data_IF_190874723845
#
_entry.id   IF_190874723845
#
_cell.length_a   1.000
_cell.length_b   1.000
_cell.length_c   1.000
_cell.angle_alpha   90.00
_cell.angle_beta   90.00
_cell.angle_gamma   90.00
#
_symmetry.space_group_name_H-M   'P 1'
#
loop_
_entity.id
_entity.type
_entity.pdbx_description
1 polymer ?
#
# COMPACT_ATOMS: atom_id res chain seq x y z
N UNK A 1 -31.13 -12.95 11.30
CA UNK A 1 -30.98 -13.58 12.74
C UNK A 1 -30.59 -12.47 13.44
N UNK A 2 -31.47 -11.95 14.73
CA UNK A 2 -30.86 -11.36 15.36
C UNK A 2 -29.94 -12.39 16.69
N UNK A 3 -29.28 -11.52 16.92
CA UNK A 3 -28.03 -12.21 18.31
C UNK A 3 -27.86 -11.20 19.44
N UNK A 4 -27.65 -12.08 20.44
CA UNK A 4 -27.33 -11.40 21.54
C UNK A 4 -25.64 -11.21 22.64
N UNK A 5 -24.48 -12.20 21.74
CA UNK A 5 -23.30 -12.31 21.75
C UNK A 5 -23.22 -13.11 20.59
N UNK A 6 -21.49 -12.75 20.86
CA UNK A 6 -20.45 -13.50 19.45
C UNK A 6 -20.60 -15.40 19.28
N UNK A 7 -20.85 -15.38 18.00
CA UNK A 7 -20.53 -16.36 17.97
C UNK A 7 -18.77 -17.13 17.25
N UNK A 8 -18.90 -17.99 17.55
CA UNK A 8 -17.11 -18.68 17.16
C UNK A 8 -17.73 -19.86 15.66
N UNK A 9 -16.69 -19.18 14.37
CA UNK A 9 -16.84 -20.38 13.47
C UNK A 9 -15.68 -21.44 13.83
N UNK A 10 -16.09 -22.64 14.59
CA UNK A 10 -15.16 -23.59 14.53
C UNK A 10 -14.32 -24.47 13.68
N UNK A 11 -13.53 -25.18 14.20
CA UNK A 11 -12.19 -25.77 13.25
C UNK A 11 -13.36 -26.68 12.46
N UNK A 12 -12.99 -26.58 10.95
CA UNK A 12 -13.47 -27.40 10.27
C UNK A 12 -15.33 -27.22 9.80
N UNK A 13 -15.80 -25.93 10.13
CA UNK A 13 -16.88 -25.44 9.93
C UNK A 13 -17.03 -24.28 9.29
N UNK A 14 -17.53 -24.45 8.16
CA UNK A 14 -18.34 -22.97 7.34
C UNK A 14 -19.54 -23.31 7.37
N UNK A 15 -19.44 -21.66 8.17
CA UNK A 15 -21.05 -21.03 8.09
C UNK A 15 -21.73 -20.23 6.70
N UNK A 16 -22.62 -21.03 5.84
CA UNK A 16 -23.12 -20.34 4.69
C UNK A 16 -24.43 -19.98 4.82
N UNK A 17 -24.45 -18.48 4.18
CA UNK A 17 -25.68 -17.99 4.14
C UNK A 17 -26.38 -18.13 2.77
N UNK A 18 -27.74 -17.51 2.52
CA UNK A 18 -28.32 -18.11 1.52
C UNK A 18 -27.19 -17.28 -0.17
N UNK A 19 -26.88 -15.96 0.26
CA UNK A 19 -26.55 -14.92 -0.91
C UNK A 19 -26.01 -13.61 0.14
N UNK A 20 -25.07 -12.77 -0.38
CA UNK A 20 -24.51 -11.60 0.13
C UNK A 20 -25.34 -11.25 1.03
N UNK A 21 -26.56 -10.62 0.57
CA UNK A 21 -27.44 -10.01 0.97
C UNK A 21 -28.69 -11.06 1.72
N UNK A 22 -29.13 -11.56 1.37
CA UNK A 22 -30.05 -12.36 1.47
C UNK A 22 -29.83 -13.10 3.26
N UNK A 23 -28.95 -13.48 4.01
CA UNK A 23 -28.80 -13.89 5.22
C UNK A 23 -28.25 -12.96 5.96
N UNK A 24 -28.80 -12.18 6.89
CA UNK A 24 -28.46 -11.28 7.74
C UNK A 24 -28.32 -11.64 8.71
N UNK A 25 -26.98 -11.33 9.37
CA UNK A 25 -26.48 -12.01 11.33
C UNK A 25 -26.26 -10.45 11.40
N UNK A 26 -27.02 -10.01 12.41
CA UNK A 26 -26.94 -8.95 13.08
C UNK A 26 -27.14 -8.64 14.61
N UNK A 27 -26.20 -8.13 15.66
CA UNK A 27 -26.33 -8.19 17.15
C UNK A 27 -27.96 -7.29 17.50
N UNK A 28 -28.11 -7.43 18.19
CA UNK A 28 -28.94 -7.00 19.33
C UNK A 28 -28.54 -5.48 19.85
N UNK A 29 -29.31 -4.51 20.66
CA UNK A 29 -29.24 -3.17 20.94
C UNK A 29 -28.20 -4.07 22.68
N UNK A 30 -28.28 -5.20 23.05
CA UNK A 30 -28.06 -5.50 23.82
C UNK A 30 -26.99 -6.31 24.16
N UNK A 31 -26.11 -6.60 22.94
CA UNK A 31 -25.33 -7.21 22.12
C UNK A 31 -23.78 -6.91 23.51
N UNK A 32 -23.38 -8.13 24.19
CA UNK A 32 -22.21 -8.19 24.83
C UNK A 32 -21.16 -8.87 23.98
N UNK A 33 -19.95 -7.86 23.81
CA UNK A 33 -18.59 -8.88 23.13
C UNK A 33 -18.09 -7.78 22.58
N UNK A 34 -16.57 -8.05 22.02
CA UNK A 34 -15.84 -6.57 21.18
C UNK A 34 -16.19 -7.26 19.45
N UNK A 35 -16.67 -8.21 19.20
CA UNK A 35 -16.69 -8.84 18.08
C UNK A 35 -17.35 -9.51 17.63
N UNK A 36 -18.59 -9.20 16.27
CA UNK A 36 -19.71 -10.43 15.60
C UNK A 36 -19.32 -11.45 15.75
N UNK A 37 -18.36 -12.03 15.08
CA UNK A 37 -17.73 -13.37 15.04
C UNK A 37 -16.41 -13.69 15.43
N UNK A 38 -16.03 -14.82 15.89
CA UNK A 38 -14.56 -15.20 16.36
C UNK A 38 -14.26 -16.51 15.20
N UNK A 39 -12.81 -16.77 15.38
CA UNK A 39 -12.28 -17.65 14.52
C UNK A 39 -10.87 -18.05 15.51
N UNK A 40 -11.46 -18.63 16.65
CA UNK A 40 -10.66 -19.15 17.80
C UNK A 40 -10.64 -20.36 18.39
N UNK A 41 -9.64 -21.15 18.23
CA UNK A 41 -9.31 -22.29 18.86
C UNK A 41 -8.00 -22.47 19.80
N UNK A 42 -8.39 -21.49 20.80
CA UNK A 42 -7.25 -21.28 22.06
C UNK A 42 -5.67 -21.25 21.36
N UNK A 43 -4.95 -22.13 21.43
CA UNK A 43 -3.48 -21.94 21.17
C UNK A 43 -3.05 -22.75 19.58
N UNK A 44 -4.12 -23.28 18.95
CA UNK A 44 -3.76 -24.05 17.72
C UNK A 44 -4.62 -23.46 16.52
N UNK A 45 -3.79 -24.12 15.21
CA UNK A 45 -4.22 -23.68 14.04
C UNK A 45 -5.94 -24.15 13.77
N UNK A 46 -6.61 -23.36 13.10
CA UNK A 46 -7.91 -23.36 12.31
C UNK A 46 -7.53 -23.66 11.02
N UNK A 47 -8.50 -24.43 10.08
CA UNK A 47 -8.53 -24.60 8.72
C UNK A 47 -9.95 -25.34 8.22
N UNK A 48 -10.22 -24.80 7.01
CA UNK A 48 -11.46 -25.09 6.63
C UNK A 48 -12.85 -24.81 7.56
N UNK A 49 -12.64 -23.20 7.91
CA UNK A 49 -13.52 -22.66 8.76
C UNK A 49 -13.66 -20.98 7.74
N UNK A 50 -15.05 -21.23 6.98
CA UNK A 50 -15.06 -19.56 5.97
C UNK A 50 -16.37 -19.22 6.91
N UNK A 51 -16.65 -18.18 6.60
CA UNK A 51 -17.77 -17.59 6.15
C UNK A 51 -18.31 -17.34 4.70
N UNK A 52 -19.26 -17.60 4.68
CA UNK A 52 -19.96 -18.06 2.79
C UNK A 52 -21.18 -16.99 2.86
N UNK A 53 -21.24 -15.93 1.91
CA UNK A 53 -22.76 -15.85 1.40
C UNK A 53 -23.65 -15.30 2.39
N UNK A 54 -23.02 -14.32 3.41
CA UNK A 54 -23.77 -13.66 4.48
C UNK A 54 -23.11 -12.39 4.62
N UNK A 55 -24.49 -11.61 5.72
CA UNK A 55 -24.39 -10.08 5.51
C UNK A 55 -23.86 -10.24 7.16
N UNK A 56 -22.86 -9.43 7.80
CA UNK A 56 -22.33 -9.44 9.15
C UNK A 56 -22.98 -7.91 9.46
N UNK A 57 -23.86 -7.58 9.76
CA UNK A 57 -24.41 -6.15 10.17
C UNK A 57 -24.06 -5.87 11.58
N UNK A 58 -22.85 -5.36 11.63
CA UNK A 58 -22.55 -4.67 13.30
C UNK A 58 -23.53 -3.63 13.72
N UNK A 59 -24.57 -3.28 13.00
CA UNK A 59 -25.67 -2.37 14.24
C UNK A 59 -25.01 -1.14 14.42
N UNK A 60 -23.84 -0.87 14.47
CA UNK A 60 -23.25 0.42 14.69
C UNK A 60 -23.32 0.24 16.05
N UNK A 61 -23.05 -0.64 16.95
CA UNK A 61 -22.83 -0.85 18.41
C UNK A 61 -21.74 -0.66 19.06
N UNK A 62 -21.29 0.35 19.84
CA UNK A 62 -20.31 1.13 20.42
C UNK A 62 -18.73 -0.34 20.70
N UNK A 63 -18.16 -0.04 20.25
CA UNK A 63 -16.67 -0.67 20.61
C UNK A 63 -17.14 -2.31 19.24
N UNK A 64 -18.04 -2.31 18.75
CA UNK A 64 -18.30 -4.21 18.19
C UNK A 64 -17.28 -4.09 16.31
N UNK A 65 -16.19 -4.42 16.57
CA UNK A 65 -16.07 -5.28 15.17
C UNK A 65 -16.56 -6.33 14.38
N UNK A 66 -16.53 -6.30 13.06
CA UNK A 66 -16.99 -7.69 12.54
C UNK A 66 -16.15 -8.99 12.96
N UNK A 67 -14.89 -9.12 12.78
CA UNK A 67 -14.35 -10.55 13.15
C UNK A 67 -12.94 -10.65 13.76
N UNK A 68 -13.13 -11.31 14.81
CA UNK A 68 -11.18 -11.53 14.89
C UNK A 68 -11.07 -13.20 14.55
N UNK A 69 -9.77 -13.18 14.05
CA UNK A 69 -9.05 -14.45 13.53
C UNK A 69 -7.72 -14.82 13.99
N UNK A 70 -7.74 -15.67 15.30
CA UNK A 70 -6.51 -16.06 15.72
C UNK A 70 -5.87 -17.19 15.15
N UNK A 71 -6.74 -18.06 14.65
CA UNK A 71 -6.24 -19.23 14.27
C UNK A 71 -6.48 -19.63 12.91
N UNK A 72 -6.86 -19.07 11.59
CA UNK A 72 -7.28 -18.88 10.33
C UNK A 72 -5.87 -18.91 9.76
N UNK A 73 -6.58 -20.31 8.97
CA UNK A 73 -5.26 -21.06 8.00
C UNK A 73 -5.75 -21.01 6.73
N UNK A 74 -5.23 -21.84 5.99
CA UNK A 74 -5.80 -22.53 5.17
C UNK A 74 -7.35 -23.05 5.11
N UNK A 75 -7.65 -22.62 3.95
CA UNK A 75 -9.42 -22.79 4.05
C UNK A 75 -10.64 -22.23 4.90
N UNK A 76 -9.80 -21.37 5.44
CA UNK A 76 -10.39 -19.86 6.28
C UNK A 76 -10.68 -18.55 6.00
N UNK A 77 -11.70 -17.89 6.15
CA UNK A 77 -11.11 -16.61 5.64
C UNK A 77 -12.80 -16.40 5.08
N UNK A 78 -12.94 -15.87 4.34
CA UNK A 78 -14.56 -14.80 3.36
C UNK A 78 -14.40 -15.57 2.09
N UNK A 79 -16.00 -15.42 1.69
CA UNK A 79 -16.46 -15.61 0.30
C UNK A 79 -17.98 -14.87 -0.04
N UNK A 80 -18.01 -14.09 -0.63
CA UNK A 80 -18.89 -13.38 -1.12
C UNK A 80 -19.99 -12.73 0.41
N UNK A 81 -19.44 -12.25 1.24
CA UNK A 81 -19.73 -12.17 2.84
C UNK A 81 -19.82 -10.28 2.30
N UNK A 82 -20.74 -9.62 3.22
CA UNK A 82 -20.47 -8.54 3.71
C UNK A 82 -20.57 -7.79 4.92
N UNK A 83 -19.52 -7.18 5.52
CA UNK A 83 -18.99 -6.57 6.76
C UNK A 83 -19.90 -5.41 7.22
N UNK A 84 -20.88 -4.88 7.16
CA UNK A 84 -20.71 -3.35 7.89
C UNK A 84 -21.45 -3.13 9.13
N UNK A 85 -21.07 -1.44 8.90
CA UNK A 85 -21.41 -0.91 10.15
C UNK A 85 -21.02 -1.36 11.65
N UNK A 86 -19.67 -1.64 11.45
CA UNK A 86 -18.40 -1.97 12.54
C UNK A 86 -18.15 -0.56 12.74
N UNK A 87 -17.48 -0.48 14.32
CA UNK A 87 -17.06 0.95 14.73
C UNK A 87 -15.68 0.98 15.17
N UNK A 88 -15.31 -0.68 15.12
CA UNK A 88 -13.65 -0.67 15.52
C UNK A 88 -12.81 -1.15 14.20
N UNK A 89 -12.74 -2.40 14.11
CA UNK A 89 -12.15 -2.95 12.52
C UNK A 89 -13.41 -3.76 12.20
N UNK A 90 -13.17 -4.05 10.53
CA UNK A 90 -13.98 -5.42 9.85
C UNK A 90 -13.68 -6.54 10.17
N UNK A 91 -12.11 -6.54 10.07
CA UNK A 91 -11.35 -8.22 10.28
C UNK A 91 -10.51 -7.39 10.76
N UNK A 92 -10.07 -8.37 11.95
CA UNK A 92 -8.67 -8.42 12.84
C UNK A 92 -7.92 -9.99 12.75
N UNK A 93 -7.01 -10.22 12.38
CA UNK A 93 -5.89 -11.51 12.18
C UNK A 93 -5.14 -11.41 12.88
N UNK A 94 -4.72 -11.75 13.99
CA UNK A 94 -3.46 -12.14 14.70
C UNK A 94 -3.08 -13.29 15.53
N UNK A 95 -2.01 -13.18 15.79
CA UNK A 95 -1.35 -14.24 16.12
C UNK A 95 -0.86 -15.87 15.49
N UNK A 96 -1.44 -16.40 15.04
CA UNK A 96 -1.48 -17.45 13.63
C UNK A 96 -1.22 -18.75 14.02
N UNK A 97 -0.65 -19.05 15.71
CA UNK A 97 -0.71 -20.08 16.71
C UNK A 97 0.70 -21.09 15.68
N UNK A 98 1.91 -20.70 14.98
CA UNK A 98 2.69 -20.84 15.24
C UNK A 98 3.41 -21.60 13.49
N UNK A 99 2.52 -21.29 12.72
CA UNK A 99 2.94 -21.56 10.99
C UNK A 99 3.21 -20.79 10.30
N UNK A 100 3.77 -20.51 9.17
CA UNK A 100 3.36 -20.16 7.73
C UNK A 100 1.90 -20.42 7.66
N UNK A 101 1.10 -19.71 7.14
CA UNK A 101 -0.64 -19.75 7.16
C UNK A 101 -0.88 -19.04 5.93
N UNK A 102 -1.95 -19.51 5.28
CA UNK A 102 -2.37 -18.72 4.02
C UNK A 102 -3.81 -19.10 3.79
N UNK A 103 -4.52 -17.44 4.04
CA UNK A 103 -6.10 -17.32 4.61
C UNK A 103 -6.32 -16.54 3.17
N UNK A 104 -7.58 -16.96 3.07
CA UNK A 104 -8.58 -16.06 1.68
C UNK A 104 -9.54 -15.60 1.73
N UNK A 105 -9.64 -14.39 1.25
CA UNK A 105 -11.32 -13.70 0.97
C UNK A 105 -11.11 -13.34 -0.33
N UNK A 106 -12.62 -13.55 -0.85
CA UNK A 106 -12.85 -13.04 -2.11
C UNK A 106 -14.18 -12.35 -1.93
N UNK A 107 -14.57 -11.77 -3.22
CA UNK A 107 -15.75 -11.32 -3.24
C UNK A 107 -16.54 -10.22 -2.32
N UNK A 108 -15.58 -9.52 -1.09
CA UNK A 108 -16.24 -9.28 -0.01
C UNK A 108 -16.70 -7.67 -0.59
N UNK A 109 -17.57 -7.17 0.71
CA UNK A 109 -17.64 -6.24 0.44
C UNK A 109 -17.52 -5.78 2.25
N UNK A 110 -16.40 -4.80 2.79
CA UNK A 110 -16.40 -4.32 4.14
C UNK A 110 -16.66 -2.63 4.40
N UNK A 111 -17.77 -2.49 4.93
CA UNK A 111 -17.80 -1.16 5.02
C UNK A 111 -18.03 -0.28 6.77
N UNK A 112 -17.29 0.37 6.61
CA UNK A 112 -17.08 1.26 8.22
C UNK A 112 -18.90 1.71 8.53
N UNK A 113 -19.06 2.08 10.18
CA UNK A 113 -20.22 3.03 10.58
C UNK A 113 -20.37 4.22 10.19
N UNK A 114 -21.09 4.85 9.58
CA UNK A 114 -21.65 5.71 9.69
C UNK A 114 -22.04 7.06 10.90
N UNK A 115 -22.05 5.97 11.93
CA UNK A 115 -22.37 6.78 13.17
C UNK A 115 -21.16 6.92 13.88
N UNK A 116 -20.17 6.26 14.22
CA UNK A 116 -18.84 5.96 14.51
C UNK A 116 -17.86 5.79 13.72
N UNK A 117 -16.16 6.92 14.14
CA UNK A 117 -15.35 6.19 12.93
C UNK A 117 -14.82 4.96 13.80
N UNK A 118 -14.66 4.31 12.55
CA UNK A 118 -14.22 2.79 12.44
C UNK A 118 -12.63 3.58 12.69
N UNK A 119 -11.82 2.17 12.80
CA UNK A 119 -10.09 2.22 12.36
C UNK A 119 -9.92 1.81 10.97
N UNK A 120 -10.14 0.48 10.77
CA UNK A 120 -9.39 -0.23 9.92
C UNK A 120 -10.35 -1.17 9.12
N UNK A 121 -10.38 -1.21 7.87
CA UNK A 121 -11.45 -2.29 7.05
C UNK A 121 -10.50 -4.14 7.45
N UNK A 122 -9.06 -4.24 7.41
CA UNK A 122 -8.74 -4.98 7.62
C UNK A 122 -7.38 -4.83 8.13
N UNK A 123 -7.20 -5.52 9.38
CA UNK A 123 -6.15 -5.76 10.34
C UNK A 123 -5.28 -6.54 10.49
N UNK A 124 -3.95 -7.01 10.01
CA UNK A 124 -3.09 -7.76 10.07
C UNK A 124 -2.02 -7.75 10.68
N UNK A 125 -2.46 -8.00 12.14
CA UNK A 125 -1.08 -8.24 13.56
C UNK A 125 0.35 -8.57 13.05
N UNK A 126 1.39 -8.55 13.53
CA UNK A 126 2.13 -9.64 13.68
C UNK A 126 1.86 -11.49 13.66
N UNK A 127 1.56 -11.80 12.64
CA UNK A 127 0.67 -13.60 13.15
C UNK A 127 2.27 -14.27 12.43
N UNK A 128 3.33 -14.00 12.17
CA UNK A 128 4.79 -14.49 12.21
C UNK A 128 5.27 -13.16 11.79
N UNK A 129 6.94 -13.66 12.73
CA UNK A 129 8.29 -12.65 12.80
C UNK A 129 8.62 -12.90 11.40
N UNK A 130 8.69 -13.61 10.50
CA UNK A 130 9.67 -13.63 9.17
C UNK A 130 8.77 -13.07 8.50
N UNK A 131 7.43 -12.49 8.60
CA UNK A 131 6.24 -12.24 7.26
C UNK A 131 5.94 -13.55 6.44
N UNK A 132 6.38 -14.39 7.09
CA UNK A 132 5.33 -15.95 6.25
C UNK A 132 3.68 -16.31 6.54
N UNK A 133 3.29 -15.40 7.23
CA UNK A 133 1.87 -15.32 7.01
C UNK A 133 1.44 -15.26 5.71
N UNK A 134 0.26 -15.33 5.01
CA UNK A 134 -0.37 -14.62 3.59
C UNK A 134 -1.67 -14.86 3.69
N UNK A 135 -1.96 -13.14 3.55
CA UNK A 135 -3.23 -12.88 3.23
C UNK A 135 -3.65 -12.89 1.97
N UNK A 136 -4.38 -13.39 1.27
CA UNK A 136 -5.27 -13.16 0.14
C UNK A 136 -6.32 -12.35 -0.15
N UNK A 137 -6.24 -11.74 -0.68
CA UNK A 137 -7.50 -10.76 -1.33
C UNK A 137 -8.19 -10.68 -2.49
N UNK A 138 -9.23 -10.92 -3.06
CA UNK A 138 -9.02 -10.55 -4.19
C UNK A 138 -11.01 -10.21 -4.09
N UNK A 139 -11.23 -9.47 -5.32
CA UNK A 139 -12.24 -9.42 -5.82
C UNK A 139 -13.30 -8.23 -5.00
N UNK A 140 -12.91 -7.30 -3.77
CA UNK A 140 -13.07 -6.85 -3.02
C UNK A 140 -13.58 -5.20 -2.82
N UNK A 141 -14.34 -4.36 -2.19
CA UNK A 141 -14.60 -3.18 -1.90
C UNK A 141 -14.43 -2.73 -0.39
N UNK A 142 -13.33 -2.05 -0.15
CA UNK A 142 -13.39 -1.74 1.24
C UNK A 142 -13.20 0.02 1.20
N UNK A 143 -14.43 0.08 2.30
CA UNK A 143 -14.74 1.55 2.33
C UNK A 143 -14.82 1.65 3.65
N UNK A 144 -14.57 3.14 4.44
CA UNK A 144 -15.44 3.89 5.17
C UNK A 144 -16.64 4.52 5.16
N UNK A 145 -17.51 5.10 6.05
CA UNK A 145 -18.55 5.69 5.64
C UNK A 145 -18.64 6.92 5.33
N UNK A 146 -18.81 8.04 3.97
CA UNK A 146 -19.03 8.95 4.34
C UNK A 146 -20.34 9.10 4.17
N UNK A 147 -20.22 10.72 5.77
CA UNK A 147 -21.50 10.80 6.19
C UNK A 147 -22.37 11.89 5.39
N UNK A 148 -23.43 11.69 5.06
CA UNK A 148 -24.41 12.85 4.21
C UNK A 148 -24.42 14.11 5.05
N UNK A 149 -23.87 15.09 4.14
CA UNK A 149 -23.59 16.45 4.51
C UNK A 149 -22.50 16.73 5.48
N UNK A 150 -21.65 15.33 5.50
CA UNK A 150 -20.07 15.86 5.95
C UNK A 150 -18.88 15.54 4.74
N UNK A 151 -18.23 16.52 4.55
CA UNK A 151 -17.06 16.61 3.11
C UNK A 151 -15.65 16.65 3.80
N UNK A 152 -15.10 15.83 3.77
CA UNK A 152 -13.39 16.35 4.05
C UNK A 152 -13.10 15.76 4.92
N UNK A 153 -12.60 15.82 5.79
CA UNK A 153 -12.25 15.41 7.42
C UNK A 153 -13.07 15.07 8.39
N UNK A 154 -14.04 15.49 8.22
CA UNK A 154 -14.88 15.44 9.20
C UNK A 154 -15.99 14.10 8.58
N UNK A 155 -15.58 13.19 7.47
CA UNK A 155 -16.31 11.85 7.24
C UNK A 155 -15.81 10.96 7.75
N UNK A 156 -16.49 9.92 8.06
CA UNK A 156 -15.86 8.99 9.12
C UNK A 156 -14.92 7.91 8.21
N UNK A 157 -13.96 8.41 7.59
CA UNK A 157 -12.85 7.56 6.92
C UNK A 157 -12.24 6.17 7.76
N UNK A 158 -12.27 5.28 7.19
CA UNK A 158 -10.94 4.29 7.62
C UNK A 158 -9.56 5.09 7.57
N UNK A 159 -9.05 4.85 9.21
CA UNK A 159 -7.33 5.58 8.97
C UNK A 159 -7.04 4.31 7.99
N UNK A 160 -7.11 3.15 7.93
CA UNK A 160 -6.72 2.31 7.16
C UNK A 160 -7.35 1.05 6.61
N UNK A 161 -7.76 1.73 5.00
CA UNK A 161 -9.16 0.14 4.12
C UNK A 161 -7.96 -1.27 4.53
N UNK A 162 -6.97 -1.80 4.11
CA UNK A 162 -5.89 -2.85 4.62
C UNK A 162 -4.69 -2.27 5.97
N UNK A 163 -4.58 -2.47 6.50
CA UNK A 163 -3.18 -2.44 7.42
C UNK A 163 -2.63 -3.56 7.64
N UNK A 164 -1.21 -4.08 7.40
CA UNK A 164 -0.01 -5.33 7.51
C UNK A 164 0.78 -4.20 8.41
N UNK A 165 0.96 -4.74 9.70
CA UNK A 165 1.94 -4.55 10.79
C UNK A 165 2.97 -5.27 10.55
N UNK A 166 3.07 -6.50 10.06
CA UNK A 166 3.82 -7.54 9.84
C UNK A 166 3.39 -8.66 8.97
N UNK A 167 4.01 -9.51 7.80
CA UNK A 167 3.29 -10.72 7.11
C UNK A 167 3.09 -10.05 5.62
N UNK A 168 2.21 -11.21 4.85
CA UNK A 168 2.66 -11.01 3.10
C UNK A 168 0.74 -10.60 3.16
N UNK A 169 0.73 -9.59 1.74
CA UNK A 169 -0.26 -9.50 1.51
C UNK A 169 0.01 -9.88 -0.42
N UNK A 170 -1.12 -10.71 -0.68
CA UNK A 170 -1.47 -10.88 -2.12
C UNK A 170 -2.83 -10.19 -1.99
N UNK A 171 -2.92 -8.70 -2.85
CA UNK A 171 -4.31 -8.40 -3.19
C UNK A 171 -4.57 -7.82 -4.93
N UNK A 172 -5.65 -8.29 -5.14
CA UNK A 172 -6.24 -8.51 -6.50
C UNK A 172 -7.45 -7.89 -6.80
N UNK A 173 -7.42 -6.56 -7.81
CA UNK A 173 -8.69 -5.88 -7.78
C UNK A 173 -9.45 -5.73 -6.59
N UNK A 174 -8.71 -4.83 -5.65
CA UNK A 174 -9.67 -4.34 -4.88
C UNK A 174 -9.74 -3.03 -4.57
N UNK A 175 -11.14 -2.64 -4.63
CA UNK A 175 -11.44 -1.16 -4.84
C UNK A 175 -11.54 -0.38 -3.01
N UNK A 176 -10.64 0.86 -3.03
CA UNK A 176 -10.90 1.41 -1.85
C UNK A 176 -11.88 2.56 -1.62
N UNK A 177 -12.55 2.95 -0.92
CA UNK A 177 -13.21 4.97 -1.12
C UNK A 177 -13.15 4.87 0.70
N UNK A 178 -13.11 6.42 0.74
CA UNK A 178 -13.38 7.31 1.95
C UNK A 178 -12.18 6.20 3.23
N UNK A 179 -11.10 6.84 2.90
CA UNK A 179 -9.55 6.06 3.76
C UNK A 179 -8.62 6.49 3.46
N UNK A 180 -8.21 6.97 4.62
CA UNK A 180 -6.66 7.79 4.47
C UNK A 180 -5.62 7.26 3.64
N UNK A 181 -5.37 6.09 4.62
CA UNK A 181 -4.64 5.07 3.28
C UNK A 181 -5.49 3.86 2.76
N UNK A 182 -5.23 3.12 1.38
CA UNK A 182 -6.10 2.52 1.08
C UNK A 182 -5.15 0.89 1.38
N UNK A 183 -4.23 0.69 1.42
CA UNK A 183 -3.40 -0.48 2.07
C UNK A 183 -1.83 0.61 2.73
N UNK A 184 -1.63 0.05 3.56
CA UNK A 184 -0.46 0.29 4.28
C UNK A 184 0.56 -0.81 4.90
N UNK A 185 1.24 -0.55 4.37
CA UNK A 185 2.85 -1.96 4.80
C UNK A 185 3.88 -1.52 5.70
N UNK A 186 3.57 -2.53 6.95
CA UNK A 186 4.90 -2.24 7.60
C UNK A 186 5.71 -3.61 7.77
N UNK A 187 6.81 -3.77 8.57
CA UNK A 187 7.49 -4.58 8.77
C UNK A 187 7.96 -5.69 7.59
N UNK A 188 8.18 -6.93 8.18
CA UNK A 188 8.57 -7.86 7.15
C UNK A 188 7.14 -8.60 6.37
N UNK A 189 7.77 -9.15 4.88
CA UNK A 189 6.50 -9.47 4.51
C UNK A 189 6.69 -9.60 2.72
N UNK A 190 6.37 -10.29 2.22
CA UNK A 190 6.33 -9.96 0.54
C UNK A 190 5.17 -9.87 0.06
N UNK A 191 4.21 -8.68 -0.97
CA UNK A 191 3.36 -8.22 -1.08
C UNK A 191 3.66 -8.33 -2.77
N UNK A 192 2.48 -8.66 -3.07
CA UNK A 192 1.66 -8.39 -4.68
C UNK A 192 0.31 -8.04 -4.63
N UNK A 193 0.75 -6.22 -5.13
CA UNK A 193 -0.60 -5.51 -5.24
C UNK A 193 -1.15 -4.95 -6.94
N UNK A 194 -2.34 -5.97 -7.54
CA UNK A 194 -1.98 -5.94 -8.62
C UNK A 194 -3.34 -5.70 -9.08
N UNK A 195 -3.67 -4.70 -10.02
CA UNK A 195 -5.64 -4.11 -10.01
C UNK A 195 -6.44 -2.90 -8.67
N UNK A 196 -5.53 -2.86 -7.88
CA UNK A 196 -6.26 -1.99 -6.80
C UNK A 196 -6.50 -0.92 -7.11
N UNK A 197 -7.84 -0.11 -6.64
CA UNK A 197 -8.33 1.15 -6.97
C UNK A 197 -8.75 1.80 -6.17
N UNK A 198 -8.54 3.31 -6.17
CA UNK A 198 -9.01 3.87 -4.86
C UNK A 198 -9.85 5.06 -5.62
N UNK A 199 -11.05 5.69 -4.94
CA UNK A 199 -11.75 6.76 -5.22
C UNK A 199 -10.89 8.23 -5.04
N UNK A 200 -11.82 9.35 -5.24
CA UNK A 200 -11.92 10.80 -4.52
C UNK A 200 -11.74 10.97 -3.40
N UNK A 201 -11.69 9.93 -2.51
CA UNK A 201 -12.37 10.32 -0.88
C UNK A 201 -10.62 9.24 -0.37
N UNK A 202 -9.52 8.91 -1.33
CA UNK A 202 -8.71 8.06 -0.49
C UNK A 202 -7.29 9.23 -1.05
N UNK A 203 -6.82 9.22 0.03
CA UNK A 203 -5.60 10.05 -0.04
C UNK A 203 -4.19 9.24 -0.63
N UNK A 204 -3.90 7.98 0.14
CA UNK A 204 -2.77 7.17 -0.18
C UNK A 204 -3.83 5.66 -1.07
N UNK A 205 -3.29 5.23 -2.25
CA UNK A 205 -3.60 4.29 -2.79
C UNK A 205 -2.75 3.23 -1.32
N UNK A 206 -1.56 3.20 -2.22
CA UNK A 206 -0.99 2.62 -0.65
C UNK A 206 0.36 3.68 -0.17
N UNK A 207 0.39 3.13 1.18
CA UNK A 207 1.31 3.69 2.23
C UNK A 207 2.20 2.87 2.68
N UNK A 208 4.03 3.52 2.12
CA UNK A 208 4.92 2.27 3.12
C UNK A 208 5.53 2.66 4.25
N UNK A 209 5.37 2.27 5.40
CA UNK A 209 5.94 2.75 6.44
C UNK A 209 7.13 2.64 6.11
N UNK A 210 7.69 3.77 7.61
CA UNK A 210 9.36 3.92 7.44
C UNK A 210 10.08 2.43 8.20
N UNK A 211 9.73 1.92 8.94
CA UNK A 211 9.86 0.41 9.06
C UNK A 211 10.08 -0.32 8.44
N UNK A 212 9.44 -0.45 7.23
CA UNK A 212 8.91 -1.69 6.32
C UNK A 212 10.37 -2.21 5.73
N UNK A 213 10.51 -3.42 6.25
CA UNK A 213 11.77 -4.20 5.31
C UNK A 213 11.36 -5.37 4.59
N UNK A 214 10.05 -5.06 4.42
CA UNK A 214 10.07 -6.60 3.14
C UNK A 214 10.15 -6.16 1.89
N UNK A 215 8.92 -6.57 0.85
CA UNK A 215 9.12 -6.40 -0.72
C UNK A 215 7.73 -6.77 -0.96
N UNK A 216 8.07 -5.40 -2.49
CA UNK A 216 6.10 -5.28 -2.98
C UNK A 216 6.42 -5.12 -4.40
N UNK A 217 5.43 -5.60 -4.97
CA UNK A 217 5.23 -5.29 -6.39
C UNK A 217 3.78 -4.98 -6.81
N UNK A 218 3.94 -3.68 -7.26
CA UNK A 218 2.53 -3.02 -7.72
C UNK A 218 2.13 -2.98 -9.18
N UNK A 219 1.10 -3.62 -9.38
CA UNK A 219 1.02 -3.71 -11.25
C UNK A 219 -0.58 -3.52 -11.36
N UNK A 220 -0.87 -2.18 -12.25
CA UNK A 220 -2.02 -2.56 -12.71
C UNK A 220 -2.82 -1.46 -11.57
N UNK A 221 -2.29 -1.24 -10.57
CA UNK A 221 -3.08 -0.53 -9.49
C UNK A 221 -2.98 0.88 -10.46
N UNK A 222 -4.34 1.81 -10.38
CA UNK A 222 -4.78 2.90 -10.69
C UNK A 222 -5.54 3.80 -9.21
N UNK A 223 -5.16 4.61 -9.15
CA UNK A 223 -5.35 5.88 -8.05
C UNK A 223 -6.88 6.49 -8.32
N UNK A 224 -7.44 6.17 -9.29
CA UNK A 224 -9.13 6.59 -10.24
C UNK A 224 -9.44 7.85 -9.28
N UNK A 225 -8.68 8.71 -8.68
CA UNK A 225 -9.50 9.84 -8.00
C UNK A 225 -8.25 10.02 -6.64
N UNK A 226 -7.75 8.74 -5.97
CA UNK A 226 -6.74 9.35 -5.21
C UNK A 226 -5.66 10.55 -5.32
N UNK A 227 -5.08 10.71 -4.34
CA UNK A 227 -4.53 12.10 -4.36
C UNK A 227 -3.26 11.57 -4.74
N UNK A 228 -2.29 10.12 -4.00
CA UNK A 228 -1.23 9.69 -3.88
C UNK A 228 -1.37 7.93 -4.54
N UNK A 229 -0.49 7.56 -5.39
CA UNK A 229 -0.81 5.86 -5.53
C UNK A 229 0.00 5.18 -4.70
N UNK A 230 1.36 6.21 -4.34
CA UNK A 230 2.38 5.25 -3.46
C UNK A 230 3.25 6.30 -2.26
N UNK A 231 3.03 6.55 -1.38
CA UNK A 231 3.91 7.09 -0.38
C UNK A 231 4.64 6.12 0.25
N UNK A 232 5.74 6.04 -0.10
CA UNK A 232 6.90 5.40 0.55
C UNK A 232 7.71 6.14 1.75
N UNK A 233 7.71 6.36 2.77
CA UNK A 233 8.53 6.51 4.03
C UNK A 233 9.75 6.37 4.29
N UNK A 234 10.46 4.97 3.82
CA UNK A 234 11.33 4.39 4.06
C UNK A 234 12.41 5.42 3.67
N UNK A 235 13.66 5.44 4.82
CA UNK A 235 14.80 5.97 4.22
C UNK A 235 15.62 5.89 2.58
N UNK A 236 15.31 6.97 2.12
CA UNK A 236 16.00 6.26 0.35
C UNK A 236 14.76 5.65 -0.35
N UNK A 237 13.49 5.70 0.41
CA UNK A 237 12.24 5.40 -0.20
C UNK A 237 12.15 6.27 -1.97
N UNK A 238 10.63 5.49 -2.10
CA UNK A 238 10.39 6.53 -3.33
C UNK A 238 9.62 8.10 -3.35
N UNK A 239 9.55 8.38 -1.92
CA UNK A 239 8.74 9.59 -1.86
C UNK A 239 7.43 9.42 -2.04
N UNK A 240 6.70 10.29 -2.99
CA UNK A 240 5.38 10.23 -3.22
C UNK A 240 5.16 10.12 -4.37
N UNK A 241 4.43 9.54 -4.86
CA UNK A 241 4.12 8.88 -6.37
C UNK A 241 2.88 9.43 -6.49
N UNK A 242 2.74 10.82 -7.17
CA UNK A 242 0.97 11.09 -7.32
C UNK A 242 0.58 10.58 -8.95
N UNK A 243 1.26 9.87 -9.58
CA UNK A 243 0.53 9.19 -11.01
C UNK A 243 0.66 7.94 -10.99
N UNK A 244 -0.25 7.50 -11.94
CA UNK A 244 -0.78 5.64 -12.31
C UNK A 244 0.84 5.33 -12.47
N UNK A 245 1.29 4.25 -11.94
CA UNK A 245 2.77 3.78 -12.40
C UNK A 245 2.63 1.79 -11.35
N UNK A 246 3.71 1.48 -12.76
CA UNK A 246 3.58 -0.32 -12.21
C UNK A 246 5.17 0.42 -11.04
N UNK A 247 5.37 -0.42 -10.21
CA UNK A 247 6.30 -0.37 -9.15
C UNK A 247 6.57 -1.34 -9.02
N UNK A 248 8.04 -1.78 -8.43
CA UNK A 248 8.23 -2.85 -7.81
C UNK A 248 9.47 -2.90 -6.63
N UNK A 249 9.83 -3.12 -5.43
CA UNK A 249 10.73 -2.87 -4.46
C UNK A 249 11.57 -4.58 -4.81
N UNK A 250 11.30 -4.88 -4.88
CA UNK A 250 11.78 -6.74 -5.32
C UNK A 250 12.87 -6.56 -6.59
N UNK A 251 12.49 -5.51 -7.30
CA UNK A 251 13.20 -5.58 -8.31
C UNK A 251 14.54 -4.85 -7.84
N UNK A 252 15.80 -5.19 -7.49
CA UNK A 252 17.11 -4.47 -7.05
C UNK A 252 17.54 -2.87 -8.10
N UNK A 253 16.15 -2.23 -8.32
CA UNK A 253 15.80 -1.70 -9.46
C UNK A 253 16.35 -2.53 -10.73
N UNK A 254 15.66 -3.68 -11.01
CA UNK A 254 16.43 -4.57 -12.01
C UNK A 254 16.65 -3.74 -12.94
N UNK A 255 17.72 -4.34 -13.42
CA UNK A 255 18.74 -3.91 -14.99
C UNK A 255 17.82 -3.46 -16.05
N UNK A 256 17.72 -2.08 -16.37
CA UNK A 256 17.46 -1.56 -16.93
C UNK A 256 15.90 -0.42 -16.31
N UNK A 257 15.61 -0.44 -15.04
CA UNK A 257 14.85 0.65 -14.11
C UNK A 257 15.02 1.78 -14.16
N UNK A 258 14.23 2.79 -13.98
CA UNK A 258 14.41 4.31 -13.71
C UNK A 258 14.83 4.68 -12.45
N UNK A 259 15.81 5.03 -11.70
CA UNK A 259 16.10 4.95 -10.60
C UNK A 259 15.62 6.30 -9.88
N UNK A 260 16.31 7.38 -10.66
CA UNK A 260 15.76 9.05 -10.85
C UNK A 260 15.28 9.68 -12.46
N UNK A 261 14.91 10.50 -12.06
CA UNK A 261 14.73 11.34 -13.43
C UNK A 261 13.91 12.74 -12.99
N UNK A 262 13.87 14.01 -13.56
CA UNK A 262 13.50 14.80 -13.90
C UNK A 262 14.00 16.10 -14.69
N UNK A 263 13.82 17.58 -14.25
CA UNK A 263 14.47 18.42 -14.75
C UNK A 263 15.06 19.62 -13.39
N UNK A 264 15.54 20.25 -14.02
CA UNK A 264 16.57 21.04 -13.40
C UNK A 264 16.45 22.35 -14.43
N UNK A 265 16.67 23.59 -13.36
CA UNK A 265 17.39 24.90 -13.95
C UNK A 265 18.76 24.60 -13.20
N UNK A 266 19.87 24.69 -14.52
CA UNK A 266 20.89 24.71 -13.94
C UNK A 266 21.46 25.78 -13.89
N UNK A 267 21.16 27.45 -13.93
CA UNK A 267 21.07 28.48 -14.03
C UNK A 267 21.25 29.17 -12.57
N UNK A 268 22.15 29.37 -11.72
CA UNK A 268 22.44 30.02 -10.55
C UNK A 268 22.42 28.11 -9.55
N UNK A 269 21.93 28.51 -8.61
CA UNK A 269 21.54 27.35 -7.55
C UNK A 269 20.89 26.73 -8.23
N UNK A 270 20.82 25.24 -8.57
CA UNK A 270 20.47 23.71 -9.09
C UNK A 270 19.05 24.01 -8.31
N UNK A 271 17.77 23.87 -8.71
CA UNK A 271 16.68 23.43 -8.61
C UNK A 271 15.84 22.48 -9.38
N UNK A 272 15.71 21.61 -8.65
CA UNK A 272 14.42 20.53 -9.37
C UNK A 272 13.09 21.54 -9.88
N UNK A 273 12.52 21.11 -10.92
CA UNK A 273 10.94 21.89 -11.48
C UNK A 273 10.34 20.40 -11.13
N UNK A 274 10.72 19.60 -11.38
CA UNK A 274 9.90 18.26 -11.31
C UNK A 274 10.58 17.20 -11.65
N UNK A 275 10.47 15.92 -10.56
CA UNK A 275 11.11 14.86 -10.76
C UNK A 275 11.25 13.71 -9.69
N UNK A 276 11.74 12.55 -9.61
CA UNK A 276 11.82 11.54 -8.79
C UNK A 276 13.19 11.24 -8.18
N UNK A 277 13.56 10.36 -7.26
CA UNK A 277 14.71 9.81 -6.93
C UNK A 277 16.36 10.36 -6.79
N UNK A 278 15.91 11.66 -6.57
CA UNK A 278 17.28 12.58 -6.24
C UNK A 278 17.02 13.30 -4.79
N UNK A 279 18.17 12.89 -3.54
CA UNK A 279 18.05 13.63 -2.40
C UNK A 279 18.83 14.81 -2.66
N UNK A 280 19.22 15.73 -4.14
CA UNK A 280 20.03 16.83 -4.09
C UNK A 280 20.33 16.86 -5.29
N UNK A 281 21.00 18.29 -5.79
CA UNK A 281 21.78 18.41 -7.03
C UNK A 281 23.18 19.17 -5.99
N UNK A 282 24.15 19.18 -6.72
CA UNK A 282 25.27 19.89 -6.26
C UNK A 282 25.74 20.82 -7.22
N UNK A 283 25.88 21.58 -7.53
CA UNK A 283 26.71 22.56 -8.69
C UNK A 283 28.25 22.69 -8.58
N UNK A 284 29.04 22.15 -8.77
CA UNK A 284 30.36 21.98 -8.56
C UNK A 284 31.51 23.35 -9.51
N UNK A 285 30.49 24.06 -10.53
CA UNK A 285 30.71 24.59 -11.52
C UNK A 285 30.24 25.00 -12.72
N UNK A 286 30.65 25.87 -13.62
CA UNK A 286 29.84 25.98 -14.81
C UNK A 286 29.85 24.85 -15.58
N UNK A 287 28.49 24.10 -15.90
CA UNK A 287 27.92 23.23 -16.44
C UNK A 287 28.73 22.05 -15.89
N UNK A 288 28.76 22.17 -14.67
CA UNK A 288 29.53 20.75 -13.61
C UNK A 288 28.35 20.88 -12.27
N UNK A 289 27.52 19.05 -12.58
CA UNK A 289 26.40 18.54 -11.54
C UNK A 289 26.63 17.48 -11.13
N UNK A 290 26.67 17.25 -9.68
CA UNK A 290 26.52 16.01 -9.02
C UNK A 290 25.14 15.54 -8.56
N UNK A 291 24.49 14.93 -9.16
CA UNK A 291 22.94 14.68 -9.13
C UNK A 291 22.98 13.19 -8.05
N UNK A 292 22.75 13.33 -6.73
CA UNK A 292 22.78 12.76 -5.57
C UNK A 292 21.84 12.25 -5.46
N UNK A 293 21.92 10.61 -5.92
CA UNK A 293 20.45 10.10 -5.71
C UNK A 293 20.16 9.58 -4.30
N UNK A 294 18.30 9.34 -4.49
CA UNK A 294 18.35 8.87 -3.25
C UNK A 294 18.51 6.98 -3.11
N UNK A 295 18.28 6.19 -4.23
CA UNK A 295 19.14 5.18 -4.13
C UNK A 295 20.71 4.59 -4.33
N UNK A 296 20.97 3.94 -3.66
CA UNK A 296 22.24 3.36 -3.47
C UNK A 296 22.26 2.27 -4.49
N UNK A 297 23.74 2.20 -5.21
CA UNK A 297 23.96 1.43 -5.99
C UNK A 297 25.26 0.52 -5.39
N UNK A 298 25.49 -0.80 -5.90
CA UNK A 298 26.66 -1.02 -5.18
C UNK A 298 28.32 -0.74 -5.52
N UNK A 299 28.62 -0.16 -6.88
CA UNK A 299 29.26 0.45 -6.79
C UNK A 299 29.11 2.02 -7.93
N UNK A 300 29.82 2.14 -8.67
CA UNK A 300 29.53 3.71 -9.20
C UNK A 300 28.68 3.05 -11.30
N UNK A 301 29.17 1.73 -11.31
CA UNK A 301 28.76 1.06 -12.29
C UNK A 301 27.58 0.59 -12.53
N UNK A 302 26.51 0.54 -11.16
CA UNK A 302 25.19 0.27 -11.18
C UNK A 302 24.46 1.28 -11.96
N UNK A 303 25.00 2.61 -12.44
CA UNK A 303 24.61 3.55 -13.34
C UNK A 303 24.71 3.82 -14.44
N UNK A 304 23.39 4.47 -15.38
CA UNK A 304 23.51 4.50 -16.57
C UNK A 304 22.48 6.03 -16.77
N UNK A 305 23.48 7.14 -16.86
CA UNK A 305 22.57 8.66 -17.06
C UNK A 305 22.39 8.69 -18.46
N UNK A 306 21.04 9.31 -18.82
CA UNK A 306 21.26 10.06 -19.86
C UNK A 306 20.64 11.45 -19.73
N UNK A 307 20.86 12.32 -20.36
CA UNK A 307 20.09 13.65 -19.95
C UNK A 307 20.12 14.66 -21.43
N UNK A 308 19.74 15.69 -21.31
CA UNK A 308 19.09 16.79 -22.27
C UNK A 308 18.84 17.86 -21.97
N UNK A 309 19.22 18.85 -23.02
CA UNK A 309 18.73 20.57 -22.03
C UNK A 309 18.45 20.84 -23.60
N UNK A 310 18.03 22.34 -23.42
CA UNK A 310 17.29 23.67 -24.05
C UNK A 310 18.09 23.92 -24.98
N UNK A 311 19.56 23.91 -24.89
CA UNK A 311 20.54 24.68 -25.78
C UNK A 311 20.95 24.04 -26.82
N UNK A 312 20.80 24.47 -27.75
CA UNK A 312 20.89 24.60 -29.43
C UNK A 312 22.05 23.69 -29.84
N UNK A 313 22.24 22.63 -30.41
CA UNK A 313 23.62 22.11 -30.26
C UNK A 313 23.94 21.82 -29.28
N UNK A 314 24.14 22.12 -28.08
CA UNK A 314 24.89 22.01 -26.76
C UNK A 314 25.29 20.17 -27.09
N UNK A 315 26.13 19.98 -26.03
CA UNK A 315 26.55 18.24 -25.97
C UNK A 315 26.14 18.37 -24.39
N UNK A 316 26.35 16.79 -24.31
CA UNK A 316 25.94 16.37 -22.93
C UNK A 316 27.00 15.38 -22.15
N UNK A 317 28.21 15.41 -21.22
CA UNK A 317 28.43 14.32 -20.47
C UNK A 317 27.98 13.55 -19.40
N UNK A 318 27.95 12.52 -19.48
CA UNK A 318 27.06 12.02 -18.30
C UNK A 318 28.66 10.77 -17.82
N UNK A 319 28.71 10.68 -16.17
CA UNK A 319 29.79 9.97 -15.40
C UNK A 319 28.92 9.71 -14.33
N UNK A 320 29.14 8.03 -14.21
CA UNK A 320 28.77 7.46 -13.01
C UNK A 320 29.89 8.41 -11.49
N UNK A 321 29.53 8.77 -10.71
CA UNK A 321 30.83 9.23 -9.99
C UNK A 321 30.26 8.63 -8.25
N UNK A 322 29.55 8.04 -7.88
CA UNK A 322 29.63 6.95 -6.85
C UNK A 322 28.48 5.54 -6.49
N UNK A 323 28.20 5.27 -5.66
CA UNK A 323 27.72 4.29 -5.15
C UNK A 323 26.22 4.94 -5.28
N UNK A 324 25.70 6.39 -5.11
CA UNK A 324 24.64 7.43 -4.73
C UNK A 324 24.85 8.33 -5.54
N UNK A 325 25.48 8.86 -6.72
CA UNK A 325 25.57 9.81 -7.59
C UNK A 325 26.05 9.80 -8.55
N UNK A 326 25.53 10.02 -10.18
CA UNK A 326 26.01 10.55 -11.35
C UNK A 326 26.51 12.40 -11.59
N UNK A 327 27.33 12.43 -12.26
CA UNK A 327 28.11 13.18 -12.87
C UNK A 327 27.41 13.75 -14.01
N UNK A 328 26.70 14.72 -14.09
CA UNK A 328 26.52 15.44 -15.57
C UNK A 328 27.19 16.67 -15.79
N UNK A 329 27.29 16.73 -17.33
CA UNK A 329 28.07 18.30 -17.65
C UNK A 329 27.49 18.54 -18.84
N UNK A 330 27.76 19.73 -19.15
CA UNK A 330 26.63 20.43 -19.71
C UNK A 330 27.81 21.54 -20.72
N UNK A 331 27.61 21.42 -21.94
CA UNK A 331 28.33 22.41 -23.13
C UNK A 331 27.58 23.31 -24.17
N UNK A 332 27.87 24.65 -24.44
CA UNK A 332 27.67 25.02 -25.44
C UNK A 332 27.97 24.42 -26.29
N UNK A 333 27.52 24.81 -27.80
CA UNK A 333 27.82 25.11 -28.75
C UNK A 333 29.34 24.97 -29.31
N UNK A 334 29.88 25.48 -28.85
CA UNK A 334 31.73 25.49 -29.04
C UNK A 334 32.92 24.38 -28.19
N UNK A 335 31.49 23.73 -27.49
CA UNK A 335 31.97 22.89 -26.57
C UNK A 335 32.46 23.44 -25.03
N UNK A 336 32.27 24.46 -25.06
CA UNK A 336 33.24 25.35 -24.02
C UNK A 336 31.64 24.75 -22.50
N UNK A 337 32.07 24.51 -20.72
CA UNK A 337 30.77 24.26 -20.14
C UNK A 337 30.26 25.35 -19.77
N UNK A 338 29.14 25.27 -19.62
CA UNK A 338 27.59 26.04 -19.66
C UNK A 338 26.53 25.67 -19.13
N UNK A 339 26.32 26.30 -18.15
CA UNK A 339 24.74 25.99 -17.27
C UNK A 339 23.81 26.53 -18.20
N UNK A 340 22.55 25.54 -18.22
CA UNK A 340 21.18 25.51 -18.91
C UNK A 340 20.73 26.00 -18.30
N UNK A 341 19.37 26.82 -18.39
CA UNK A 341 17.87 26.85 -17.64
C UNK A 341 17.02 25.89 -17.86
N UNK A 342 16.90 24.71 -18.58
CA UNK A 342 16.53 23.39 -18.31
C UNK A 342 17.68 22.48 -18.86
N UNK A 343 17.56 21.74 -18.10
CA UNK A 343 18.20 19.94 -18.32
C UNK A 343 17.48 18.99 -17.64
N UNK A 344 16.63 18.00 -18.54
CA UNK A 344 16.21 16.85 -18.18
C UNK A 344 16.87 15.98 -18.16
N UNK A 345 16.80 14.57 -17.21
CA UNK A 345 17.75 13.83 -17.42
C UNK A 345 16.78 12.09 -16.82
N UNK A 346 17.31 11.77 -16.77
CA UNK A 346 16.52 9.65 -16.67
C UNK A 346 18.39 9.06 -16.44
N UNK A 347 18.20 8.44 -14.82
CA UNK A 347 19.31 7.38 -14.58
C UNK A 347 18.61 6.35 -14.29
N UNK A 348 19.14 4.72 -15.17
CA UNK A 348 18.98 3.60 -15.31
C UNK A 348 19.94 3.20 -14.37
N UNK A 349 19.39 1.81 -13.53
CA UNK A 349 20.39 0.97 -13.16
C UNK A 349 21.08 -0.02 -13.73
N UNK A 350 22.17 -0.08 -14.00
CA UNK A 350 22.55 -1.06 -15.36
C UNK A 350 23.40 -2.13 -15.19
N UNK A 351 23.83 -2.77 -13.53
CA UNK A 351 24.64 -3.33 -13.23
C UNK A 351 24.15 -3.71 -11.81
N UNK A 352 25.10 -5.33 -11.22
CA UNK A 352 25.02 -6.02 -10.17
C UNK A 352 26.19 -5.33 -9.16
#
# INVERSE_FOLDING_TARGET
MEIDAPFNCPDRVSIIGMNKRGTVIRPSESFVGDYMASAINGAVSMFDNALERLTLDCNHVAGLGGIVADAWQEGGGLEKVLIEKFTTEGVRVRNGYGGAAHTRMRDFEIMGSNRTKATYGIKVEEVSRVGAFILHLSDGTITGSPQPGRGGADAFWLDHGIHVENDSLICNAVHFEATTTGIYLDGEGHHILHGVTGAGSVTNLIEIARSFVGTFDIKGCRRWGATNLLKDNRIGGLGTIAYDADICSDQPIGLGGVVAAGVFDGTGTPTMAGGFGLTSITHNGKGDYTLNLSTRGRDANDFALFASHNGVGGRHRCDAAGVSSCRLYTYDMAGTPADQNQIKFYVIRVAF
#
